data_IF_719718511900
#
_entry.id   IF_719718511900
#
_cell.length_a   1.000
_cell.length_b   1.000
_cell.length_c   1.000
_cell.angle_alpha   90.00
_cell.angle_beta   90.00
_cell.angle_gamma   90.00
#
_symmetry.space_group_name_H-M   'P 1'
#
loop_
_entity.id
_entity.type
_entity.pdbx_description
1 polymer ?
#
# COMPACT_ATOMS: atom_id res chain seq x y z
N UNK A 1 4.84 19.14 13.75
CA UNK A 1 5.81 18.70 13.99
C UNK A 1 5.66 18.39 15.57
N UNK A 2 6.03 17.50 16.65
CA UNK A 2 5.67 17.24 17.88
C UNK A 2 4.92 16.17 17.92
N UNK A 3 4.10 15.47 17.49
CA UNK A 3 2.34 14.83 17.42
C UNK A 3 3.28 13.20 16.72
N UNK A 4 2.48 12.36 17.44
CA UNK A 4 2.91 11.12 17.70
C UNK A 4 1.62 10.25 16.54
N UNK A 5 1.02 11.41 16.12
CA UNK A 5 -0.31 10.60 15.18
C UNK A 5 0.45 10.14 13.73
N UNK A 6 -0.07 9.05 13.21
CA UNK A 6 0.38 8.52 11.79
C UNK A 6 0.17 8.97 10.93
N UNK A 7 0.70 8.97 9.88
CA UNK A 7 0.80 9.26 8.63
C UNK A 7 1.08 8.87 7.26
N UNK A 8 0.41 8.18 6.56
CA UNK A 8 0.94 7.44 5.29
C UNK A 8 1.59 7.98 4.75
N UNK A 9 1.94 9.36 4.64
CA UNK A 9 3.31 9.58 3.71
C UNK A 9 4.30 8.94 4.70
N UNK A 10 4.38 8.83 5.81
CA UNK A 10 5.42 7.71 6.27
C UNK A 10 5.81 6.24 5.32
N UNK A 11 5.39 5.67 4.66
CA UNK A 11 5.69 4.75 3.70
C UNK A 11 6.47 5.36 2.17
N UNK A 12 6.12 6.34 2.17
CA UNK A 12 7.19 6.73 1.51
C UNK A 12 8.77 6.66 1.67
N UNK A 13 8.95 6.53 2.83
CA UNK A 13 10.35 6.43 3.38
C UNK A 13 11.14 4.98 3.10
N UNK A 14 10.63 3.57 2.89
CA UNK A 14 11.03 2.46 2.36
C UNK A 14 10.70 2.52 0.21
N UNK A 15 9.83 3.02 -0.07
CA UNK A 15 9.63 3.26 -1.04
C UNK A 15 10.29 4.66 -1.75
N UNK A 16 10.90 5.20 -1.38
CA UNK A 16 12.02 6.04 -1.56
C UNK A 16 13.60 5.83 -1.50
N UNK A 17 13.90 4.68 -0.90
CA UNK A 17 15.04 4.01 -0.26
C UNK A 17 15.49 4.70 0.96
N UNK A 18 15.13 5.75 1.45
CA UNK A 18 15.65 6.82 2.43
C UNK A 18 16.17 6.46 3.67
N UNK A 19 15.72 4.42 3.96
CA UNK A 19 16.19 3.59 5.04
C UNK A 19 15.83 2.51 4.12
N UNK A 20 17.11 1.30 4.38
CA UNK A 20 16.81 -0.01 4.29
C UNK A 20 16.06 -0.67 4.82
N UNK A 21 15.22 -1.96 3.89
CA UNK A 21 13.94 -2.58 4.00
C UNK A 21 13.80 -3.23 5.30
N UNK A 22 15.04 -3.61 5.74
CA UNK A 22 15.37 -4.54 7.47
C UNK A 22 15.85 -3.80 8.40
N UNK A 23 15.85 -2.20 8.43
CA UNK A 23 15.69 -1.14 9.42
C UNK A 23 14.71 -1.58 10.20
N UNK A 24 14.83 -1.67 11.26
CA UNK A 24 13.28 -2.47 12.37
C UNK A 24 12.27 -0.99 12.59
N UNK A 25 12.87 0.34 12.16
CA UNK A 25 12.20 1.42 12.43
C UNK A 25 11.07 1.59 11.14
N UNK A 26 11.80 1.38 9.88
CA UNK A 26 10.63 1.16 8.50
C UNK A 26 9.96 -0.41 8.54
N UNK A 27 10.13 -1.53 9.04
CA UNK A 27 9.55 -1.91 9.48
C UNK A 27 8.36 -1.91 10.43
N UNK A 28 8.65 -0.96 11.68
CA UNK A 28 7.54 -0.57 12.42
C UNK A 28 6.64 0.01 12.04
N UNK A 29 6.90 1.03 10.91
CA UNK A 29 6.09 2.03 10.70
C UNK A 29 5.33 1.27 9.60
N UNK A 30 5.86 0.37 8.82
CA UNK A 30 4.91 -0.02 7.67
C UNK A 30 3.62 -1.02 8.50
N UNK A 31 3.86 -1.78 9.38
CA UNK A 31 3.31 -2.54 10.09
C UNK A 31 2.68 -1.47 11.26
N UNK A 32 2.91 -0.57 11.61
CA UNK A 32 1.47 0.43 12.74
C UNK A 32 0.84 0.84 11.90
N UNK A 33 1.59 1.46 10.35
CA UNK A 33 -0.04 2.01 9.37
C UNK A 33 -0.61 1.14 8.65
N UNK A 34 -0.09 -0.42 9.15
CA UNK A 34 -1.38 -1.51 8.04
C UNK A 34 -2.11 -1.94 9.82
N UNK A 35 -1.78 -1.77 10.59
CA UNK A 35 -2.88 -2.05 11.82
C UNK A 35 -3.56 -0.95 12.27
N UNK A 36 -3.02 0.41 12.71
CA UNK A 36 -3.44 0.86 13.27
C UNK A 36 -4.38 2.25 12.51
N UNK A 37 -3.32 2.24 10.72
CA UNK A 37 -3.71 3.34 9.86
C UNK A 37 -4.80 3.14 9.08
N UNK A 38 -5.67 2.19 9.44
CA UNK A 38 -7.18 1.30 8.28
C UNK A 38 -8.03 1.40 8.46
N UNK A 39 -9.36 1.68 7.74
CA UNK A 39 -10.44 1.24 8.05
C UNK A 39 -10.84 0.16 6.70
N UNK A 40 -11.46 -0.74 7.10
CA UNK A 40 -11.98 -1.94 6.60
C UNK A 40 -10.50 -2.67 5.67
N UNK A 41 -9.48 -2.21 6.08
CA UNK A 41 -7.91 -2.52 5.86
C UNK A 41 -7.71 -1.36 4.19
N UNK A 42 -8.36 -0.56 4.10
CA UNK A 42 -7.78 0.76 3.69
C UNK A 42 -7.06 2.17 4.39
N UNK A 43 -6.30 2.12 3.58
CA UNK A 43 -5.47 3.02 4.41
C UNK A 43 -6.13 4.50 4.58
N UNK A 44 -5.74 5.16 5.30
CA UNK A 44 -6.09 6.53 5.76
C UNK A 44 -4.97 7.22 5.76
N UNK A 45 -5.43 8.55 4.95
CA UNK A 45 -3.92 9.47 4.71
C UNK A 45 -3.43 9.75 6.67
N UNK A 46 -4.51 10.22 7.31
CA UNK A 46 -4.14 10.53 8.83
C UNK A 46 -5.45 9.71 9.98
N UNK A 47 -5.69 10.05 10.59
CA UNK A 47 -6.62 10.36 11.26
C UNK A 47 -7.22 11.94 12.01
N UNK A 48 -7.86 12.54 11.19
CA UNK A 48 -8.77 13.75 11.57
C UNK A 48 -9.38 13.96 12.96
N UNK A 49 -9.01 13.18 13.62
CA UNK A 49 -9.34 13.37 15.12
C UNK A 49 -8.25 13.57 15.79
N UNK A 50 -6.98 12.93 15.44
CA UNK A 50 -5.46 12.95 16.33
C UNK A 50 -4.86 14.09 15.08
N UNK A 51 -5.49 14.38 14.14
CA UNK A 51 -4.64 15.17 13.03
C UNK A 51 -5.22 16.96 13.02
N UNK A 52 -5.33 18.30 13.19
CA UNK A 52 -5.52 19.00 12.58
C UNK A 52 -4.89 19.93 11.42
N UNK A 53 -5.57 19.40 10.35
CA UNK A 53 -5.63 19.79 8.75
C UNK A 53 -6.05 20.91 8.58
N UNK A 54 -6.85 21.28 9.30
CA UNK A 54 -7.85 22.84 8.77
C UNK A 54 -8.91 22.19 7.90
N UNK A 55 -8.99 20.66 7.74
CA UNK A 55 -10.68 20.58 6.95
C UNK A 55 -11.86 19.85 8.04
N UNK A 56 -12.72 20.46 7.38
CA UNK A 56 -14.20 19.73 8.23
C UNK A 56 -14.66 18.36 7.50
N UNK A 57 -14.96 17.26 8.31
CA UNK A 57 -16.08 16.21 7.72
C UNK A 57 -15.02 14.66 7.66
N UNK A 58 -15.91 13.85 7.44
CA UNK A 58 -15.21 12.26 7.14
C UNK A 58 -14.72 12.39 6.33
N UNK A 59 -13.16 12.42 6.09
CA UNK A 59 -12.03 12.05 5.31
C UNK A 59 -12.43 10.34 4.52
N UNK A 60 -12.20 10.42 3.49
CA UNK A 60 -12.32 8.35 2.69
C UNK A 60 -11.19 8.24 3.14
N UNK A 61 -10.54 6.34 2.50
CA UNK A 61 -9.72 6.19 2.13
C UNK A 61 -8.71 6.76 1.33
N UNK A 62 -7.31 6.97 1.38
CA UNK A 62 -7.44 7.64 0.22
C UNK A 62 -6.33 6.54 -0.59
N UNK A 63 -7.23 6.21 -1.62
CA UNK A 63 -6.68 5.13 -2.21
C UNK A 63 -5.18 4.86 -2.53
N UNK A 64 -4.51 6.24 -3.46
CA UNK A 64 -3.17 6.07 -3.29
C UNK A 64 -1.87 5.15 -2.11
N UNK A 65 -3.06 5.61 -0.96
CA UNK A 65 -1.82 5.19 0.54
C UNK A 65 -2.03 3.94 0.48
N UNK A 66 -3.23 3.46 -0.09
CA UNK A 66 -3.82 1.67 0.42
C UNK A 66 -2.07 0.62 -0.71
N UNK A 67 -2.40 1.55 -1.94
CA UNK A 67 -1.29 1.07 -2.69
C UNK A 67 -0.10 1.00 -2.22
N UNK A 68 0.31 2.39 -1.73
CA UNK A 68 1.91 2.28 -1.45
C UNK A 68 1.98 1.42 0.16
N UNK A 69 0.79 0.85 0.65
CA UNK A 69 0.88 -0.33 1.41
C UNK A 69 1.44 -1.59 1.07
N UNK A 70 0.32 -1.70 -0.14
CA UNK A 70 1.07 -2.70 -0.97
C UNK A 70 2.92 -2.90 -0.79
N UNK A 71 3.04 -1.75 -1.82
CA UNK A 71 4.20 -1.90 -2.32
C UNK A 71 5.36 -1.86 -0.91
N UNK A 72 4.63 -1.34 -0.17
CA UNK A 72 6.03 -1.65 1.05
C UNK A 72 5.72 -2.66 1.72
N UNK A 73 4.75 -3.35 1.83
CA UNK A 73 4.48 -5.14 2.84
C UNK A 73 5.33 -5.83 1.65
N UNK A 74 5.44 -5.47 0.55
CA UNK A 74 6.33 -6.02 -0.33
C UNK A 74 7.38 -6.37 0.15
N UNK A 75 8.24 -5.09 0.22
CA UNK A 75 9.30 -4.33 0.58
C UNK A 75 9.91 -4.64 2.03
N UNK A 76 9.04 -4.99 2.54
CA UNK A 76 9.41 -5.37 4.01
C UNK A 76 9.40 -7.09 4.21
N UNK A 77 8.93 -7.95 3.32
CA UNK A 77 8.66 -9.21 3.34
C UNK A 77 7.63 -9.99 3.32
N UNK A 78 6.74 -9.07 3.67
CA UNK A 78 5.21 -9.53 3.97
C UNK A 78 4.02 -9.49 2.51
N UNK A 79 4.36 -10.67 1.95
CA UNK A 79 4.39 -10.58 0.63
C UNK A 79 2.66 -11.34 0.65
N UNK A 80 2.62 -12.08 1.69
CA UNK A 80 1.50 -12.41 1.40
C UNK A 80 -0.24 -11.72 1.48
N UNK A 81 0.55 -10.81 2.18
CA UNK A 81 -0.32 -9.90 3.23
C UNK A 81 -0.58 -8.43 2.23
N UNK A 82 0.36 -8.27 1.06
CA UNK A 82 0.87 -7.00 0.21
C UNK A 82 -0.46 -7.91 -1.02
N UNK A 83 0.11 -8.86 -1.23
CA UNK A 83 -0.65 -9.69 -2.20
C UNK A 83 -2.57 -9.48 -1.52
N UNK A 84 -2.90 -9.92 -0.86
CA UNK A 84 -4.44 -9.96 -0.24
C UNK A 84 -4.48 -8.42 -0.18
N UNK A 85 -4.06 -7.28 0.13
CA UNK A 85 -4.73 -6.22 -0.09
C UNK A 85 -4.21 -5.60 -1.41
N UNK A 86 -3.64 -6.20 -2.17
CA UNK A 86 -3.48 -5.96 -3.63
C UNK A 86 -4.97 -6.57 -4.55
N UNK A 87 -5.17 -7.29 -4.32
CA UNK A 87 -6.51 -8.45 -4.51
C UNK A 87 -7.54 -7.67 -4.21
N UNK A 88 -7.97 -7.12 -3.16
CA UNK A 88 -9.33 -6.71 -1.98
C UNK A 88 -9.14 -5.27 -3.00
N UNK A 89 -7.45 -4.47 -3.74
CA UNK A 89 -7.99 -2.85 -3.85
C UNK A 89 -8.45 -3.32 -5.62
N UNK A 90 -7.87 -4.34 -6.12
CA UNK A 90 -8.17 -4.64 -7.27
C UNK A 90 -9.83 -4.81 -7.56
N UNK A 91 -10.64 -5.21 -6.68
CA UNK A 91 -11.69 -5.55 -7.08
C UNK A 91 -12.82 -4.27 -6.55
N UNK A 92 -12.30 -3.03 -6.49
CA UNK A 92 -13.16 -1.86 -6.50
C UNK A 92 -12.21 -1.02 -7.67
N UNK A 93 -11.98 -1.47 -8.43
CA UNK A 93 -12.24 -0.92 -9.82
C UNK A 93 -13.17 -0.73 -10.80
N UNK A 94 -13.24 0.24 -11.15
CA UNK A 94 -14.65 0.84 -11.62
C UNK A 94 -14.64 0.21 -13.07
N UNK A 95 -15.89 -0.05 -13.29
CA UNK A 95 -16.14 -0.94 -14.71
C UNK A 95 -15.70 -0.29 -15.89
N UNK A 96 -14.70 0.84 -15.93
CA UNK A 96 -13.79 1.27 -16.91
C UNK A 96 -11.94 0.90 -16.30
N UNK A 97 -11.96 0.07 -15.58
CA UNK A 97 -10.77 -0.05 -14.65
C UNK A 97 -10.01 0.99 -14.42
N UNK A 98 -10.96 2.00 -13.75
CA UNK A 98 -10.03 3.00 -13.40
C UNK A 98 -10.74 4.12 -12.42
N UNK A 99 -9.39 4.08 -11.31
CA UNK A 99 -9.78 4.53 -9.66
C UNK A 99 -10.01 6.34 -9.68
N UNK A 100 -10.25 6.42 -8.32
CA UNK A 100 -10.76 7.65 -7.82
C UNK A 100 -9.55 8.10 -6.79
N UNK A 101 -9.61 9.01 -6.65
CA UNK A 101 -8.89 9.81 -5.10
C UNK A 101 -8.93 8.43 -3.90
N UNK A 102 -10.38 8.41 -3.90
CA UNK A 102 -10.49 8.04 -2.14
C UNK A 102 -11.85 6.99 -3.08
N UNK A 103 -11.72 6.37 -1.82
CA UNK A 103 -12.74 5.03 -1.73
C UNK A 103 -13.57 4.98 -0.19
N UNK A 104 -14.68 4.87 -0.34
CA UNK A 104 -15.39 4.56 0.42
C UNK A 104 -15.43 3.26 1.21
N UNK A 105 -14.77 2.87 2.17
CA UNK A 105 -14.12 1.66 2.33
C UNK A 105 -15.19 0.61 2.42
N UNK A 106 -16.53 1.15 3.31
CA UNK A 106 -17.63 -0.04 2.98
C UNK A 106 -18.68 -0.24 2.27
N UNK A 107 -18.99 0.70 1.26
CA UNK A 107 -20.13 0.65 -0.24
C UNK A 107 -18.74 0.56 -1.29
N UNK A 108 -17.27 1.14 -1.04
CA UNK A 108 -16.56 0.64 -2.78
C UNK A 108 -16.71 2.62 -3.71
N UNK A 109 -17.40 3.37 -3.05
CA UNK A 109 -17.92 4.36 -3.78
C UNK A 109 -16.79 4.98 -3.97
N UNK A 110 -16.14 5.62 -5.12
CA UNK A 110 -15.46 6.14 -5.55
C UNK A 110 -15.61 7.69 -4.81
N UNK A 111 -14.82 8.52 -4.36
CA UNK A 111 -14.74 9.98 -3.98
C UNK A 111 -13.94 10.69 -4.84
N UNK A 112 -13.97 11.92 -4.61
CA UNK A 112 -12.96 13.11 -4.97
C UNK A 112 -12.98 13.06 -6.26
N UNK A 113 -11.39 13.34 -7.09
CA UNK A 113 -10.85 13.29 -8.24
C UNK A 113 -11.16 11.86 -9.05
N UNK A 114 -11.87 11.74 -10.18
CA UNK A 114 -11.47 10.48 -11.13
C UNK A 114 -11.76 11.09 -12.37
N UNK A 115 -10.94 10.00 -13.04
CA UNK A 115 -10.23 9.58 -12.74
C UNK A 115 -8.89 10.08 -12.32
N UNK A 116 -7.88 9.72 -10.97
CA UNK A 116 -6.97 10.10 -10.47
C UNK A 116 -5.73 9.54 -10.65
N UNK A 117 -4.62 10.39 -11.26
CA UNK A 117 -3.00 10.13 -11.84
C UNK A 117 -2.33 9.31 -11.45
N UNK A 118 -2.30 9.98 -9.62
CA UNK A 118 -1.14 9.23 -8.88
C UNK A 118 -1.36 7.99 -8.01
N UNK A 119 -3.07 7.90 -8.12
CA UNK A 119 -3.55 6.72 -7.33
C UNK A 119 -3.41 5.92 -8.67
N UNK A 120 -3.76 5.59 -10.23
CA UNK A 120 -2.75 4.55 -10.98
C UNK A 120 -1.32 4.81 -10.79
N UNK A 121 -0.61 5.37 -10.92
CA UNK A 121 0.76 4.95 -10.96
C UNK A 121 1.38 4.23 -9.79
N UNK A 122 0.55 4.64 -8.29
CA UNK A 122 0.63 3.55 -7.09
C UNK A 122 0.24 2.22 -7.60
N UNK A 123 -1.04 1.84 -8.28
CA UNK A 123 -1.34 0.67 -8.60
C UNK A 123 -0.55 0.34 -9.29
N UNK A 124 0.02 0.76 -10.90
CA UNK A 124 0.91 0.13 -11.67
C UNK A 124 2.09 -0.55 -10.74
N UNK A 125 2.91 0.53 -9.90
CA UNK A 125 4.28 0.21 -8.95
C UNK A 125 3.56 -0.96 -7.95
N UNK A 126 2.65 -0.95 -7.33
CA UNK A 126 2.08 -1.54 -6.48
C UNK A 126 1.72 -3.51 -7.01
N UNK A 127 1.22 -3.18 -8.47
CA UNK A 127 1.06 -4.80 -8.68
C UNK A 127 1.98 -4.83 -9.23
N UNK A 128 3.39 -4.00 -10.12
CA UNK A 128 4.69 -4.91 -10.69
C UNK A 128 5.48 -5.14 -9.19
N UNK A 129 5.38 -4.59 -7.91
CA UNK A 129 5.93 -5.61 -7.11
C UNK A 129 5.51 -6.66 -6.36
N UNK A 130 4.08 -6.95 -6.16
CA UNK A 130 3.31 -7.92 -5.87
C UNK A 130 4.11 -9.38 -7.24
N UNK A 131 4.41 -8.72 -8.64
CA UNK A 131 4.49 -9.78 -9.51
C UNK A 131 5.89 -10.43 -9.25
N UNK A 132 6.71 -9.81 -9.21
CA UNK A 132 8.05 -9.56 -9.21
C UNK A 132 8.49 -10.55 -7.71
N UNK A 133 7.61 -10.42 -6.60
CA UNK A 133 7.92 -11.22 -5.31
C UNK A 133 7.21 -12.02 -5.26
N UNK A 134 6.25 -12.62 -5.85
CA UNK A 134 5.65 -13.78 -6.52
C UNK A 134 6.65 -14.82 -7.52
N UNK A 135 7.03 -14.04 -8.23
CA UNK A 135 8.23 -15.18 -9.89
C UNK A 135 9.49 -15.02 -8.49
N UNK A 136 10.24 -13.94 -7.92
CA UNK A 136 11.03 -15.09 -6.82
C UNK A 136 10.76 -15.88 -6.03
N UNK A 137 9.87 -16.11 -5.59
CA UNK A 137 9.38 -16.95 -4.28
C UNK A 137 9.29 -18.52 -5.43
N UNK A 138 8.53 -17.87 -6.62
CA UNK A 138 8.49 -19.66 -7.08
C UNK A 138 9.43 -20.07 -8.20
N UNK A 139 10.99 -18.98 -8.12
CA UNK A 139 12.13 -19.48 -8.77
C UNK A 139 13.39 -19.67 -7.64
N UNK A 140 12.85 -19.69 -6.07
CA UNK A 140 13.24 -20.07 -5.16
C UNK A 140 12.66 -21.63 -4.88
N UNK A 141 12.16 -22.10 -5.53
CA UNK A 141 11.10 -23.63 -4.95
C UNK A 141 11.68 -24.25 -6.42
N UNK A 142 12.35 -23.99 -7.39
CA UNK A 142 12.98 -25.00 -8.34
C UNK A 142 14.25 -25.38 -7.87
N UNK A 143 14.42 -26.50 -7.86
CA UNK A 143 15.31 -27.44 -7.64
C UNK A 143 16.58 -27.45 -8.59
N UNK A 144 17.65 -26.85 -8.39
CA UNK A 144 18.50 -26.93 -9.43
C UNK A 144 19.59 -28.01 -8.96
N UNK A 145 19.56 -28.87 -9.66
CA UNK A 145 20.41 -30.04 -10.12
C UNK A 145 21.64 -29.72 -9.52
N UNK A 146 22.70 -30.16 -8.96
CA UNK A 146 24.04 -30.03 -9.46
C UNK A 146 24.86 -30.39 -10.28
N UNK A 147 23.94 -30.62 -11.34
CA UNK A 147 24.45 -31.03 -12.58
C UNK A 147 24.15 -30.51 -14.26
N UNK A 148 23.66 -29.51 -13.54
CA UNK A 148 22.33 -28.07 -14.70
C UNK A 148 23.78 -27.86 -15.54
N UNK A 149 24.00 -27.79 -16.76
CA UNK A 149 24.50 -27.47 -17.52
C UNK A 149 25.16 -25.84 -17.41
N UNK A 150 26.10 -25.25 -17.54
CA UNK A 150 26.62 -23.85 -17.37
C UNK A 150 26.39 -23.52 -18.69
#
# INVERSE_FOLDING_TARGET
YGDDALDASLLLAILTRFLPADDPRVRATVMAIAEELTEEGLVLRYRTEETDDGLSGEEGTFTICSFWLVSALVEIGEVSRARHLCEKLLSFASPLHLYAEEIEPRTGRHLGNFPQAFTHLALINAVVHVIRAEEEADSSGVFQPANAPM
#
